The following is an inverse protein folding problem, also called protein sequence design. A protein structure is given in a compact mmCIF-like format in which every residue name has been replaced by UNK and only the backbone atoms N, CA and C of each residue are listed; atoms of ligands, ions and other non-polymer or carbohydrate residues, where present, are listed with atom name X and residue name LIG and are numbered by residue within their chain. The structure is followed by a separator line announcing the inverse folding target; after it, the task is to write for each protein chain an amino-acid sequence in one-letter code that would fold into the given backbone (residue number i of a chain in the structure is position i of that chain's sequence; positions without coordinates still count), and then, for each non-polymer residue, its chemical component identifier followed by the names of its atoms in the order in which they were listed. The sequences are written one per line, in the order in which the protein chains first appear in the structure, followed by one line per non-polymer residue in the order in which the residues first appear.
data_IF_115790544593
#
_entry.id   IF_115790544593
#
_cell.length_a   1.000
_cell.length_b   1.000
_cell.length_c   1.000
_cell.angle_alpha   90.00
_cell.angle_beta   90.00
_cell.angle_gamma   90.00
#
_symmetry.space_group_name_H-M   'P 1'
#
loop_
_entity.id
_entity.type
_entity.pdbx_description
1 polymer ?
#
# COMPACT_ATOMS: atom_id res chain seq x y z
N UNK A 1 0.03 7.73 -23.68
CA UNK A 1 -0.72 7.85 -22.57
C UNK A 1 -1.96 6.48 -22.38
N UNK A 2 -2.18 5.92 -22.50
CA UNK A 2 -3.07 4.85 -22.28
C UNK A 2 -2.47 3.77 -21.57
N UNK A 3 -1.54 3.22 -21.92
CA UNK A 3 -1.01 1.74 -21.84
C UNK A 3 -0.24 2.31 -19.72
N UNK A 4 0.14 3.15 -19.86
CA UNK A 4 0.74 4.12 -18.40
C UNK A 4 0.09 4.29 -17.56
N UNK A 5 -1.95 4.65 -17.48
CA UNK A 5 -2.85 4.72 -16.65
C UNK A 5 -3.22 3.38 -16.65
N UNK A 6 -3.13 1.80 -17.49
CA UNK A 6 -3.45 1.36 -16.94
C UNK A 6 -2.56 0.26 -15.98
N UNK A 7 -1.32 0.44 -15.75
CA UNK A 7 0.26 -0.06 -15.07
C UNK A 7 -0.11 0.73 -13.72
N UNK A 8 -0.84 2.12 -13.62
CA UNK A 8 -1.15 2.56 -12.38
C UNK A 8 -1.69 2.01 -11.97
N UNK A 9 -3.49 2.13 -12.21
CA UNK A 9 -4.58 1.51 -11.59
C UNK A 9 -4.20 -0.05 -10.92
N UNK A 10 -3.56 -0.79 -11.81
CA UNK A 10 -3.11 -2.30 -11.39
C UNK A 10 -1.93 -2.20 -10.26
N UNK A 11 -0.78 -1.26 -10.37
CA UNK A 11 0.10 -1.02 -8.90
C UNK A 11 -0.82 -0.49 -7.94
N UNK A 12 -1.77 0.52 -7.46
CA UNK A 12 -2.77 0.71 -7.07
C UNK A 12 -3.65 -0.44 -6.13
N UNK A 13 -4.22 -1.37 -7.36
CA UNK A 13 -4.93 -2.50 -6.96
C UNK A 13 -4.25 -3.15 -5.71
N UNK A 14 -2.60 -3.47 -6.35
CA UNK A 14 -1.58 -4.75 -5.87
C UNK A 14 -1.30 -4.24 -4.36
N UNK A 15 -0.97 -2.96 -4.52
CA UNK A 15 -0.81 -2.16 -3.36
C UNK A 15 -1.49 -2.02 -2.10
N UNK A 16 -2.61 -2.29 -2.89
CA UNK A 16 -4.57 -2.12 -1.72
C UNK A 16 -4.38 -3.44 -1.15
N UNK A 17 -4.54 -4.57 -1.83
CA UNK A 17 -4.72 -6.03 -1.82
C UNK A 17 -3.55 -6.48 -0.44
N UNK A 18 -2.03 -6.13 -0.93
CA UNK A 18 -1.22 -6.32 -0.05
C UNK A 18 -1.41 -5.12 1.69
N UNK A 19 -1.92 -3.96 1.43
CA UNK A 19 -2.10 -3.64 2.48
C UNK A 19 -3.59 -4.20 3.29
N UNK A 20 -4.18 -4.85 2.64
CA UNK A 20 -5.73 -5.39 3.45
C UNK A 20 -4.75 -6.56 4.18
N UNK A 21 -3.74 -7.27 3.15
CA UNK A 21 -3.15 -8.44 4.02
C UNK A 21 -2.10 -8.57 5.22
N UNK A 22 -1.22 -7.26 4.77
CA UNK A 22 -1.13 -6.56 6.01
C UNK A 22 -1.65 -6.46 7.32
N UNK A 23 -2.81 -5.75 6.83
CA UNK A 23 -3.82 -5.38 7.70
C UNK A 23 -4.11 -6.78 9.02
N UNK A 24 -4.49 -8.08 7.85
CA UNK A 24 -5.43 -8.85 8.65
C UNK A 24 -4.29 -9.65 9.55
N UNK A 25 -3.04 -9.84 9.18
CA UNK A 25 -1.25 -10.53 9.90
C UNK A 25 -1.09 -9.83 11.02
N UNK A 26 -0.86 -8.09 10.86
CA UNK A 26 -0.10 -7.52 11.89
C UNK A 26 -0.81 -6.11 12.55
N UNK A 27 -2.20 -6.15 12.49
CA UNK A 27 -3.08 -4.75 12.85
C UNK A 27 -3.00 -5.27 14.55
N UNK A 28 -2.45 -4.10 14.95
CA UNK A 28 -2.27 -3.84 16.89
C UNK A 28 -3.53 -2.75 17.24
N UNK A 29 -4.20 -3.80 17.59
CA UNK A 29 -5.46 -2.90 17.88
C UNK A 29 -6.86 -3.02 18.36
N UNK A 30 -7.73 -2.75 19.46
CA UNK A 30 -9.30 -3.41 19.22
C UNK A 30 -9.58 -2.00 18.64
N UNK A 31 -10.27 -2.29 17.70
CA UNK A 31 -11.48 -1.42 16.83
C UNK A 31 -12.58 -1.42 17.74
N UNK A 32 -12.89 -0.13 18.20
CA UNK A 32 -13.86 0.32 18.32
C UNK A 32 -14.36 2.46 17.69
N UNK A 33 -13.08 2.42 17.56
CA UNK A 33 -13.50 4.33 16.98
C UNK A 33 -12.21 4.30 16.22
N UNK A 34 -11.16 4.18 16.29
CA UNK A 34 -9.98 4.06 15.51
C UNK A 34 -9.12 3.80 14.59
N UNK A 35 -8.22 4.63 14.16
CA UNK A 35 -7.55 4.15 12.65
C UNK A 35 -6.56 2.53 13.51
N UNK A 36 -6.67 1.99 12.46
CA UNK A 36 -6.39 0.36 12.94
C UNK A 36 -4.44 1.01 12.00
N UNK A 37 -3.98 0.50 13.46
CA UNK A 37 -2.15 0.89 13.68
C UNK A 37 -1.84 -0.78 12.95
N UNK A 38 -0.80 -0.68 11.35
CA UNK A 38 -0.10 -2.03 10.81
C UNK A 38 1.24 -1.91 11.10
N UNK A 39 1.70 -2.80 11.73
CA UNK A 39 3.20 -2.67 12.13
C UNK A 39 4.10 -3.93 11.69
N UNK A 40 4.20 -3.72 10.54
CA UNK A 40 4.74 -5.12 9.09
C UNK A 40 5.91 -4.80 8.88
N UNK A 41 6.92 -3.72 9.60
CA UNK A 41 8.68 -3.92 9.54
C UNK A 41 8.98 -3.91 8.27
N UNK A 42 8.52 -3.92 7.17
CA UNK A 42 8.75 -3.91 5.61
C UNK A 42 8.91 -2.66 5.30
N UNK A 43 10.56 -2.19 4.42
CA UNK A 43 10.92 -1.01 3.75
C UNK A 43 9.95 -0.96 2.44
N UNK A 44 9.97 0.29 2.20
CA UNK A 44 9.22 0.41 1.01
C UNK A 44 9.69 0.45 -0.66
N UNK A 45 10.90 -0.20 -0.18
CA UNK A 45 11.39 -1.21 -1.33
C UNK A 45 11.11 -2.82 -1.33
N UNK A 46 10.77 -3.60 0.11
CA UNK A 46 10.20 -4.63 0.05
C UNK A 46 9.13 -4.62 -0.17
N UNK A 47 7.73 -3.60 -0.04
CA UNK A 47 6.86 -3.83 -0.83
C UNK A 47 6.59 -3.31 -2.02
N UNK A 48 7.56 -2.83 -2.80
CA UNK A 48 7.76 -2.61 -4.29
C UNK A 48 7.77 -4.05 -5.31
N UNK A 49 9.02 -4.40 -4.34
CA UNK A 49 9.31 -5.99 -4.94
C UNK A 49 7.91 -7.09 -4.47
N UNK A 50 7.44 -7.38 -3.60
CA UNK A 50 6.32 -7.89 -3.43
C UNK A 50 5.25 -7.77 -4.06
N UNK A 51 5.53 -6.56 -4.68
CA UNK A 51 4.15 -6.18 -5.79
C UNK A 51 4.51 -5.94 -7.08
N UNK A 52 5.62 -6.06 -7.20
CA UNK A 52 5.91 -6.00 -8.79
C UNK A 52 5.83 -4.80 -9.28
N UNK A 53 6.74 -3.66 -8.52
CA UNK A 53 6.58 -1.96 -8.84
C UNK A 53 7.89 -1.79 -8.85
N UNK A 54 8.35 -0.59 -9.19
CA UNK A 54 9.16 0.03 -8.98
C UNK A 54 8.95 1.00 -7.31
N UNK A 55 10.05 1.07 -6.55
CA UNK A 55 10.02 2.06 -5.21
C UNK A 55 9.64 3.43 -5.61
N UNK A 56 10.14 3.71 -6.34
CA UNK A 56 9.26 5.31 -6.54
C UNK A 56 7.82 5.42 -6.82
N UNK A 57 6.90 4.34 -7.33
CA UNK A 57 5.72 4.39 -7.79
C UNK A 57 5.01 4.06 -6.48
N UNK A 58 5.74 2.91 -5.63
CA UNK A 58 4.79 2.69 -4.30
C UNK A 58 4.72 4.08 -3.43
N UNK A 59 6.35 4.76 -3.20
CA UNK A 59 6.15 6.57 -2.72
C UNK A 59 5.64 6.60 -3.44
N UNK A 60 4.62 7.40 -4.51
CA UNK A 60 3.92 8.10 -5.13
C UNK A 60 2.34 7.77 -4.13
N UNK A 61 2.16 6.42 -4.61
CA UNK A 61 0.68 5.97 -4.33
C UNK A 61 0.49 6.34 -2.57
N UNK A 62 1.73 5.58 -2.01
CA UNK A 62 1.24 6.16 -0.39
C UNK A 62 1.30 7.21 -0.30
N UNK A 63 2.03 8.26 -0.35
CA UNK A 63 1.46 9.59 -0.38
C UNK A 63 0.48 10.42 -1.16
N UNK A 64 0.52 9.74 -2.18
CA UNK A 64 -1.35 10.04 -2.67
C UNK A 64 -2.86 9.33 -1.43
N UNK A 65 -2.44 8.33 -1.25
CA UNK A 65 -3.37 8.06 0.27
C UNK A 65 -3.21 8.74 1.22
N UNK A 66 -2.40 9.33 1.95
CA UNK A 66 -1.57 9.88 2.76
C UNK A 66 -2.73 11.31 2.60
N UNK A 67 -2.32 12.18 1.47
CA UNK A 67 -3.17 13.32 1.30
C UNK A 67 -4.51 13.46 0.95
N UNK A 68 -4.83 11.88 0.86
CA UNK A 68 -6.44 11.95 1.16
C UNK A 68 -7.28 11.45 1.71
N UNK A 69 -6.40 10.87 2.88
CA UNK A 69 -7.04 10.31 4.53
C UNK A 69 -7.76 9.02 3.92
#
# INVERSE_FOLDING_TARGET
MIAENVGLNEAQTRLRNHRMFLAERFAKGHSDAGPLRIEHGLSQQHLADNIGVRCAMVNRLLRSWRDRG
#
